data_IF_933212403512
#
_entry.id   IF_933212403512
#
_cell.length_a   1.000
_cell.length_b   1.000
_cell.length_c   1.000
_cell.angle_alpha   90.00
_cell.angle_beta   90.00
_cell.angle_gamma   90.00
#
_symmetry.space_group_name_H-M   'P 1'
#
loop_
_entity.id
_entity.type
_entity.pdbx_description
1 polymer ?
#
# COMPACT_ATOMS: atom_id res chain seq x y z
N UNK A 1 -23.94 -9.76 -21.14
CA UNK A 1 -22.85 -9.98 -20.33
C UNK A 1 -22.95 -9.11 -19.10
N UNK A 2 -23.19 -7.61 -19.59
CA UNK A 2 -23.40 -6.98 -18.30
C UNK A 2 -24.56 -6.49 -17.33
N UNK A 3 -25.60 -7.53 -17.94
CA UNK A 3 -26.66 -7.44 -16.79
C UNK A 3 -26.85 -9.07 -16.23
N UNK A 4 -25.91 -9.73 -16.41
CA UNK A 4 -25.87 -11.15 -15.45
C UNK A 4 -25.14 -10.71 -14.65
N UNK A 5 -23.26 -9.51 -14.31
CA UNK A 5 -22.56 -9.37 -13.63
C UNK A 5 -23.29 -8.49 -12.71
N UNK A 6 -24.54 -7.41 -13.24
CA UNK A 6 -25.10 -6.67 -12.19
C UNK A 6 -25.89 -7.10 -11.62
N UNK A 7 -26.44 -8.06 -12.18
CA UNK A 7 -27.43 -9.12 -11.23
C UNK A 7 -26.78 -9.71 -10.19
N UNK A 8 -25.54 -10.44 -10.30
CA UNK A 8 -24.75 -10.83 -9.24
C UNK A 8 -24.26 -10.34 -8.37
N UNK A 9 -23.77 -9.01 -8.61
CA UNK A 9 -23.73 -7.96 -7.43
C UNK A 9 -24.90 -7.39 -6.80
N UNK A 10 -25.87 -7.15 -7.29
CA UNK A 10 -27.45 -6.79 -6.28
C UNK A 10 -27.44 -8.22 -4.88
N UNK A 11 -27.50 -9.54 -6.10
CA UNK A 11 -27.66 -10.73 -4.89
C UNK A 11 -26.83 -10.98 -4.05
N UNK A 12 -25.10 -10.32 -4.27
CA UNK A 12 -23.96 -10.59 -3.53
C UNK A 12 -23.87 -10.04 -2.58
N UNK A 13 -24.46 -8.63 -2.63
CA UNK A 13 -24.03 -7.38 -2.06
C UNK A 13 -25.15 -6.55 -0.95
N UNK A 14 -26.46 -6.97 -1.75
CA UNK A 14 -27.58 -6.09 -0.99
C UNK A 14 -28.36 -7.28 0.00
N UNK A 15 -28.18 -8.78 0.09
CA UNK A 15 -29.04 -9.54 0.70
C UNK A 15 -28.66 -9.37 2.06
N UNK A 16 -29.84 -8.86 2.91
CA UNK A 16 -30.11 -8.93 4.40
C UNK A 16 -29.83 -10.05 5.18
N UNK A 17 -29.94 -11.75 5.06
CA UNK A 17 -30.03 -12.71 5.74
C UNK A 17 -28.72 -12.99 6.35
N UNK A 18 -28.83 -13.52 7.46
CA UNK A 18 -28.21 -13.83 8.85
C UNK A 18 -26.83 -15.05 8.49
N UNK A 19 -27.57 -15.83 7.59
CA UNK A 19 -27.39 -16.97 7.81
C UNK A 19 -26.65 -18.15 6.71
N UNK A 20 -26.29 -17.28 5.54
CA UNK A 20 -25.85 -18.08 4.33
C UNK A 20 -24.27 -17.81 4.07
N UNK A 21 -23.83 -16.83 5.00
CA UNK A 21 -22.76 -16.12 4.55
C UNK A 21 -21.40 -16.51 4.62
N UNK A 22 -21.18 -17.65 3.04
CA UNK A 22 -19.62 -17.49 2.55
C UNK A 22 -20.29 -16.19 1.56
N UNK A 23 -19.30 -14.88 1.56
CA UNK A 23 -19.34 -13.78 1.41
C UNK A 23 -18.38 -13.64 0.21
N UNK A 24 -18.75 -12.81 -0.67
CA UNK A 24 -17.71 -13.05 -1.66
C UNK A 24 -16.19 -12.29 -1.31
N UNK A 25 -15.89 -11.94 -0.58
CA UNK A 25 -15.24 -11.46 0.38
C UNK A 25 -14.35 -13.03 0.79
N UNK A 26 -15.27 -14.11 1.76
CA UNK A 26 -14.88 -15.15 2.08
C UNK A 26 -13.68 -15.87 0.98
N UNK A 27 -14.64 -16.04 -0.41
CA UNK A 27 -14.10 -16.42 -1.91
C UNK A 27 -12.96 -15.86 -2.11
N UNK A 28 -13.20 -14.29 -2.35
CA UNK A 28 -11.73 -13.93 -2.62
C UNK A 28 -10.24 -14.00 -1.77
N UNK A 29 -10.66 -13.91 -0.16
CA UNK A 29 -9.67 -14.45 0.90
C UNK A 29 -9.16 -15.28 0.50
N UNK A 30 -10.33 -16.57 0.45
CA UNK A 30 -9.93 -17.82 0.29
C UNK A 30 -9.01 -18.22 -0.80
N UNK A 31 -9.18 -17.47 -2.08
CA UNK A 31 -8.57 -17.97 -3.26
C UNK A 31 -6.98 -17.11 -2.93
N UNK A 32 -6.91 -15.78 -2.45
CA UNK A 32 -6.00 -15.08 -2.20
C UNK A 32 -4.64 -16.17 -1.32
N UNK A 33 -5.20 -16.72 -0.37
CA UNK A 33 -4.93 -17.11 0.56
C UNK A 33 -4.11 -18.47 -0.21
N UNK A 34 -4.78 -19.00 -1.28
CA UNK A 34 -4.27 -20.60 -1.92
C UNK A 34 -3.14 -19.93 -2.93
N UNK A 35 -3.82 -18.80 -3.84
CA UNK A 35 -2.80 -18.37 -4.66
C UNK A 35 -1.59 -17.93 -4.65
N UNK A 36 -1.40 -17.43 -3.14
CA UNK A 36 -0.47 -16.70 -2.36
C UNK A 36 0.69 -17.33 -1.28
N UNK A 37 -0.31 -18.08 -0.94
CA UNK A 37 0.39 -19.45 0.37
C UNK A 37 0.04 -18.34 1.53
N UNK A 38 -0.85 -17.64 1.84
CA UNK A 38 -1.89 -16.74 2.62
C UNK A 38 -1.06 -15.31 2.33
N UNK A 39 -0.77 -15.14 1.18
CA UNK A 39 -0.94 -13.61 0.99
C UNK A 39 0.38 -13.06 0.72
N UNK A 40 1.91 -13.80 1.30
CA UNK A 40 3.30 -13.29 1.25
C UNK A 40 3.72 -13.97 -0.31
N UNK A 41 3.70 -15.13 -0.65
CA UNK A 41 4.58 -15.58 -1.89
C UNK A 41 4.03 -15.24 -3.16
N UNK A 42 4.30 -15.73 -3.87
CA UNK A 42 4.17 -15.61 -5.47
C UNK A 42 3.27 -16.84 -5.40
N UNK A 43 2.37 -16.23 -6.91
CA UNK A 43 1.06 -16.83 -7.42
C UNK A 43 1.64 -18.37 -7.81
N UNK A 44 0.66 -19.10 -6.81
CA UNK A 44 1.00 -21.11 -7.14
C UNK A 44 2.10 -21.53 -6.44
N UNK A 45 2.53 -20.89 -5.68
CA UNK A 45 3.37 -21.00 -4.36
C UNK A 45 3.04 -22.52 -3.31
N UNK A 46 3.62 -23.96 -3.06
CA UNK A 46 3.24 -24.80 -3.16
C UNK A 46 2.02 -25.50 -3.56
N UNK A 47 1.31 -25.38 -4.98
CA UNK A 47 0.66 -26.06 -5.56
C UNK A 47 0.96 -27.04 -6.57
N UNK A 48 0.62 -27.84 -6.36
CA UNK A 48 1.37 -29.17 -7.54
C UNK A 48 0.49 -28.61 -9.00
N UNK A 49 1.89 -28.85 -9.69
CA UNK A 49 1.42 -28.25 -11.40
C UNK A 49 0.36 -28.44 -12.24
N UNK A 50 -0.21 -29.57 -11.91
CA UNK A 50 -1.37 -30.19 -12.77
C UNK A 50 -2.65 -29.32 -11.92
N UNK A 51 -2.68 -29.30 -10.69
CA UNK A 51 -4.07 -28.37 -10.12
C UNK A 51 -3.64 -26.97 -10.37
N UNK A 52 -2.45 -26.47 -10.04
CA UNK A 52 -2.41 -25.28 -10.71
C UNK A 52 -2.18 -24.86 -12.34
N UNK A 53 -2.17 -25.46 -13.00
CA UNK A 53 -2.94 -25.62 -14.49
C UNK A 53 -3.73 -25.47 -14.49
N UNK A 54 -4.84 -26.13 -13.73
CA UNK A 54 -6.29 -26.00 -13.76
C UNK A 54 -6.92 -24.68 -12.84
N UNK A 55 -6.56 -24.35 -11.69
CA UNK A 55 -6.68 -22.96 -11.36
C UNK A 55 -6.22 -22.01 -11.29
N UNK A 56 -5.25 -21.92 -12.51
CA UNK A 56 -4.97 -20.38 -12.89
C UNK A 56 -5.89 -19.87 -13.74
N UNK A 57 -6.16 -20.41 -14.99
CA UNK A 57 -7.14 -20.02 -15.72
C UNK A 57 -8.86 -20.40 -15.10
N UNK A 58 -9.05 -20.42 -14.22
CA UNK A 58 -10.19 -20.59 -13.66
C UNK A 58 -10.66 -19.83 -12.20
N UNK A 59 -10.10 -20.50 -11.28
CA UNK A 59 -10.46 -20.31 -10.08
C UNK A 59 -9.57 -18.71 -9.75
N UNK A 60 -8.48 -18.72 -10.00
CA UNK A 60 -7.66 -17.34 -9.85
C UNK A 60 -8.27 -15.85 -11.04
N UNK A 61 -8.76 -16.24 -12.02
CA UNK A 61 -9.30 -15.44 -13.13
C UNK A 61 -10.66 -14.82 -12.21
N UNK A 62 -11.33 -16.34 -11.81
CA UNK A 62 -12.18 -15.46 -11.06
C UNK A 62 -12.49 -14.91 -9.67
N UNK A 63 -11.22 -15.00 -8.94
CA UNK A 63 -10.88 -13.73 -7.89
C UNK A 63 -10.51 -12.49 -8.84
N UNK A 64 -9.89 -12.96 -9.24
CA UNK A 64 -9.58 -11.02 -10.40
C UNK A 64 -10.65 -10.68 -10.52
N UNK A 65 -11.59 -11.27 -11.22
CA UNK A 65 -13.28 -10.81 -11.87
C UNK A 65 -13.97 -9.99 -10.81
N UNK A 66 -13.79 -11.08 -9.63
CA UNK A 66 -14.75 -11.03 -8.30
C UNK A 66 -14.20 -9.40 -8.19
N UNK A 67 -12.94 -9.46 -7.90
CA UNK A 67 -12.36 -8.17 -7.30
C UNK A 67 -12.74 -6.99 -7.98
N UNK A 68 -12.71 -6.79 -9.61
CA UNK A 68 -12.72 -6.05 -10.37
C UNK A 68 -14.48 -5.67 -9.51
N UNK A 69 -15.40 -6.64 -10.01
CA UNK A 69 -16.47 -6.23 -9.42
C UNK A 69 -16.62 -5.43 -7.96
N UNK A 70 -15.77 -6.12 -6.88
CA UNK A 70 -16.23 -5.51 -6.29
C UNK A 70 -15.51 -3.95 -6.17
N UNK A 71 -14.03 -3.45 -6.72
CA UNK A 71 -13.83 -2.26 -6.85
C UNK A 71 -15.43 -1.21 -7.76
N UNK A 72 -15.84 -1.59 -7.96
CA UNK A 72 -17.29 -1.09 -9.01
C UNK A 72 -18.52 -0.97 -7.84
N UNK A 73 -18.82 -1.57 -6.64
CA UNK A 73 -19.65 -1.71 -6.05
C UNK A 73 -19.63 -0.16 -5.22
N UNK A 74 -21.02 0.04 -5.36
CA UNK A 74 -21.53 1.46 -4.91
C UNK A 74 -21.69 1.51 -3.67
N UNK A 75 -22.17 3.00 -3.27
CA UNK A 75 -22.13 3.20 -1.67
C UNK A 75 -23.74 2.86 -1.67
N UNK A 76 -23.99 2.33 -0.08
CA UNK A 76 -25.51 2.39 0.40
C UNK A 76 -25.54 3.69 0.36
N UNK A 77 -27.53 3.46 0.11
CA UNK A 77 -28.40 4.81 0.39
C UNK A 77 -28.01 5.67 1.52
N UNK A 78 -27.66 7.04 1.55
CA UNK A 78 -26.78 7.47 2.45
C UNK A 78 -25.62 7.95 2.76
N UNK A 79 -24.78 7.02 2.14
CA UNK A 79 -23.21 6.98 2.41
C UNK A 79 -22.47 7.33 1.13
N UNK A 80 -21.02 7.82 1.48
CA UNK A 80 -20.61 7.95 0.24
C UNK A 80 -19.78 6.87 -0.44
N UNK A 81 -18.95 6.09 0.71
CA UNK A 81 -18.44 5.30 -0.08
C UNK A 81 -18.66 4.10 -0.11
N UNK A 82 -18.08 3.47 -1.00
CA UNK A 82 -18.87 2.05 -0.94
C UNK A 82 -19.01 0.97 -0.95
N UNK A 83 -20.14 0.09 -0.53
CA UNK A 83 -20.32 -0.81 0.49
C UNK A 83 -19.76 -1.69 0.74
N UNK A 84 -18.65 -2.10 -0.55
CA UNK A 84 -17.71 -3.56 -0.38
C UNK A 84 -16.58 -2.70 0.72
N UNK A 85 -16.32 -1.54 0.85
CA UNK A 85 -15.34 -0.65 2.38
C UNK A 85 -16.07 -2.09 3.24
N UNK A 86 -17.03 -1.95 3.92
CA UNK A 86 -17.73 -2.43 5.37
C UNK A 86 -17.84 -4.21 4.99
N UNK A 87 -17.49 -4.51 3.58
CA UNK A 87 -17.64 -6.05 3.69
C UNK A 87 -16.47 -6.65 3.50
N UNK A 88 -15.12 -5.76 3.42
CA UNK A 88 -13.78 -6.07 3.38
C UNK A 88 -13.11 -5.79 4.76
N UNK A 89 -13.78 -4.69 5.91
CA UNK A 89 -13.76 -4.42 6.66
C UNK A 89 -14.17 -5.40 8.03
N UNK A 90 -15.43 -5.58 7.81
CA UNK A 90 -15.99 -6.59 8.49
C UNK A 90 -15.72 -7.98 8.25
N UNK A 91 -14.92 -8.56 7.09
CA UNK A 91 -13.67 -9.54 7.45
C UNK A 91 -13.00 -10.41 7.94
N UNK A 92 -12.38 -9.22 8.58
CA UNK A 92 -11.59 -9.26 9.94
C UNK A 92 -10.59 -11.02 8.65
N UNK A 93 -9.55 -10.40 8.11
CA UNK A 93 -9.01 -10.76 6.84
C UNK A 93 -7.69 -10.56 7.25
N UNK A 94 -6.87 -11.91 7.25
CA UNK A 94 -5.30 -11.37 7.33
C UNK A 94 -4.59 -10.13 6.89
N UNK A 95 -3.44 -9.40 7.38
CA UNK A 95 -3.08 -8.22 7.10
C UNK A 95 -2.42 -8.76 5.39
N UNK A 96 -1.49 -9.47 4.91
CA UNK A 96 -1.17 -9.53 3.75
C UNK A 96 -2.05 -9.63 2.62
N UNK A 97 -3.47 -10.54 2.79
CA UNK A 97 -4.68 -10.47 2.12
C UNK A 97 -5.08 -9.28 2.21
N UNK A 98 -5.43 -8.65 3.06
CA UNK A 98 -5.74 -6.96 2.76
C UNK A 98 -4.64 -6.33 1.89
N UNK A 99 -3.62 -6.23 1.97
CA UNK A 99 -3.08 -5.60 1.03
C UNK A 99 -2.89 -6.07 -0.51
N UNK A 100 -3.56 -7.48 -0.37
CA UNK A 100 -3.08 -7.75 -2.26
C UNK A 100 -4.81 -7.22 -2.34
N UNK A 101 -5.90 -7.21 -1.82
CA UNK A 101 -6.91 -7.07 -1.87
C UNK A 101 -7.45 -5.43 -2.13
N UNK A 102 -6.56 -4.45 -1.64
CA UNK A 102 -6.64 -2.99 -1.45
C UNK A 102 -5.56 -2.61 -2.49
N UNK A 103 -4.52 -3.43 -3.18
CA UNK A 103 -3.68 -3.10 -4.09
C UNK A 103 -4.11 -3.52 -5.68
N UNK A 104 -5.14 -4.69 -5.48
CA UNK A 104 -6.19 -4.67 -6.61
C UNK A 104 -6.76 -3.65 -7.00
N UNK A 105 -7.98 -3.56 -5.93
CA UNK A 105 -9.19 -2.39 -6.09
C UNK A 105 -8.55 -1.31 -6.67
N UNK A 106 -7.09 -0.76 -6.24
CA UNK A 106 -6.47 0.27 -6.52
C UNK A 106 -6.15 0.55 -8.22
N UNK A 107 -5.33 -0.85 -8.50
CA UNK A 107 -4.94 -1.23 -9.95
C UNK A 107 -6.17 -1.21 -10.66
N UNK A 108 -7.33 -1.92 -10.34
CA UNK A 108 -8.54 -1.90 -11.29
C UNK A 108 -9.02 -0.44 -10.89
N UNK A 109 -9.56 0.28 -10.34
CA UNK A 109 -9.74 1.68 -10.47
C UNK A 109 -9.23 2.56 -11.50
N UNK A 110 -7.58 2.40 -11.76
CA UNK A 110 -6.64 2.94 -12.27
C UNK A 110 -7.12 2.09 -13.98
N UNK A 111 -7.26 1.05 -13.55
CA UNK A 111 -7.55 0.85 -15.71
C UNK A 111 -8.74 1.28 -16.05
N UNK A 112 -10.00 1.41 -15.20
CA UNK A 112 -11.36 2.26 -15.80
C UNK A 112 -11.15 3.66 -15.91
N UNK A 113 -10.15 3.86 -15.06
CA UNK A 113 -9.64 5.58 -15.65
C UNK A 113 -11.25 6.92 -15.11
N UNK A 114 -11.92 6.38 -14.40
CA UNK A 114 -13.33 6.55 -14.34
C UNK A 114 -13.08 7.38 -12.67
N UNK A 115 -13.28 8.82 -12.59
CA UNK A 115 -13.38 9.49 -11.54
C UNK A 115 -14.63 9.09 -10.51
N UNK A 116 -15.73 8.52 -10.63
CA UNK A 116 -16.09 8.20 -9.80
C UNK A 116 -16.38 7.28 -9.18
N UNK A 117 -15.70 6.02 -10.01
CA UNK A 117 -15.01 4.91 -9.33
C UNK A 117 -13.89 5.37 -8.26
N UNK A 118 -12.99 5.83 -8.89
CA UNK A 118 -12.15 6.46 -7.13
C UNK A 118 -13.09 7.06 -6.23
N UNK A 119 -13.90 7.94 -6.46
CA UNK A 119 -14.49 8.82 -5.20
C UNK A 119 -14.91 7.59 -4.58
N UNK A 120 -15.63 6.77 -4.84
CA UNK A 120 -16.49 6.05 -4.08
C UNK A 120 -15.27 5.05 -2.84
N UNK A 121 -14.22 5.11 -3.28
CA UNK A 121 -12.75 4.30 -2.46
C UNK A 121 -12.14 5.62 -1.64
N UNK A 122 -12.38 6.77 -1.80
CA UNK A 122 -11.83 7.95 -0.69
C UNK A 122 -13.47 9.42 -0.21
N UNK A 123 -12.78 9.24 0.89
CA UNK A 123 -13.81 9.97 1.62
C UNK A 123 -12.67 10.68 2.96
N UNK A 124 -12.97 11.96 3.72
CA UNK A 124 -12.64 12.08 4.32
C UNK A 124 -12.43 11.40 6.29
N UNK A 125 -12.90 10.15 6.10
CA UNK A 125 -13.54 9.07 7.13
C UNK A 125 -12.62 7.94 6.71
N UNK A 126 -12.21 7.75 5.05
CA UNK A 126 -11.85 6.53 4.37
C UNK A 126 -10.83 7.05 3.52
N UNK A 127 -9.40 6.29 3.53
CA UNK A 127 -8.50 6.51 2.52
C UNK A 127 -8.16 5.01 2.30
N UNK A 128 -8.23 4.72 1.26
CA UNK A 128 -7.62 3.44 0.17
C UNK A 128 -6.05 2.78 0.66
N UNK A 129 -5.45 4.17 0.35
CA UNK A 129 -3.77 3.84 0.70
C UNK A 129 -3.57 3.83 1.63
N UNK A 130 -4.21 4.71 2.91
CA UNK A 130 -3.78 4.62 4.23
C UNK A 130 -4.26 3.17 4.91
N UNK A 131 -5.42 2.71 4.54
CA UNK A 131 -5.76 1.40 4.89
C UNK A 131 -4.62 0.33 4.51
N UNK A 132 -4.31 0.61 3.02
CA UNK A 132 -3.14 -0.47 2.25
C UNK A 132 -2.06 -0.67 3.18
N UNK A 133 -1.36 0.94 3.90
CA UNK A 133 0.19 0.82 4.75
C UNK A 133 -0.28 0.70 5.79
N UNK A 134 -1.57 0.98 6.73
CA UNK A 134 -1.68 0.25 7.71
C UNK A 134 -1.75 -1.46 7.81
N UNK A 135 -2.59 -2.11 7.09
CA UNK A 135 -2.39 -3.22 6.83
C UNK A 135 -0.77 -3.71 6.09
N UNK A 136 -0.45 -3.34 5.86
CA UNK A 136 1.19 -3.42 5.18
C UNK A 136 2.50 -3.52 6.63
N UNK A 137 2.06 -2.41 7.48
CA UNK A 137 2.40 -2.04 8.68
C UNK A 137 2.40 -3.43 9.69
N UNK A 138 0.73 -3.83 10.11
CA UNK A 138 0.58 -4.58 10.76
C UNK A 138 0.73 -6.43 9.83
N UNK A 139 1.07 -6.53 8.87
CA UNK A 139 1.63 -7.52 8.25
C UNK A 139 3.36 -8.27 8.58
N UNK A 140 4.13 -7.06 9.00
CA UNK A 140 5.27 -6.81 9.51
C UNK A 140 5.72 -6.36 10.52
N UNK A 141 4.87 -6.41 11.58
CA UNK A 141 5.06 -5.62 12.96
C UNK A 141 6.18 -6.38 13.55
N UNK A 142 6.07 -7.24 13.53
CA UNK A 142 6.96 -8.53 14.49
C UNK A 142 8.48 -8.80 13.76
N UNK A 143 8.34 -8.53 11.83
CA UNK A 143 9.90 -8.89 11.56
C UNK A 143 10.53 -7.28 11.74
N UNK A 144 11.62 -7.63 12.24
CA UNK A 144 12.93 -7.00 12.42
C UNK A 144 13.93 -7.13 11.26
N UNK A 145 14.45 -6.09 10.19
CA UNK A 145 15.15 -6.96 9.24
C UNK A 145 16.35 -6.76 9.32
N UNK A 146 16.88 -6.02 10.56
CA UNK A 146 18.24 -6.23 11.39
C UNK A 146 18.87 -6.64 12.08
N UNK A 147 17.49 -7.22 13.19
CA UNK A 147 17.68 -8.07 14.63
C UNK A 147 17.06 -9.30 14.24
N UNK A 148 16.18 -9.61 13.32
CA UNK A 148 15.53 -11.26 13.36
C UNK A 148 15.23 -11.84 11.70
N UNK A 149 16.24 -13.25 11.51
CA UNK A 149 15.97 -13.65 10.39
C UNK A 149 14.24 -13.62 11.11
N UNK A 150 13.35 -13.59 9.19
CA UNK A 150 11.92 -13.93 9.66
C UNK A 150 11.60 -15.33 9.90
N UNK A 151 10.53 -15.50 10.87
CA UNK A 151 10.21 -16.75 11.44
C UNK A 151 9.08 -17.16 10.28
N UNK A 152 8.87 -18.50 9.87
CA UNK A 152 7.51 -18.84 9.18
C UNK A 152 6.15 -18.83 10.24
N UNK A 153 6.32 -18.80 11.51
CA UNK A 153 5.23 -18.71 12.83
C UNK A 153 4.68 -16.78 12.22
N UNK A 154 5.67 -16.21 11.61
CA UNK A 154 5.34 -14.58 11.75
C UNK A 154 4.16 -14.59 10.69
N UNK A 155 4.29 -15.22 10.11
CA UNK A 155 3.20 -15.33 8.58
C UNK A 155 2.22 -16.15 8.77
N UNK A 156 0.87 -15.94 8.23
CA UNK A 156 -0.43 -16.89 8.21
C UNK A 156 -0.11 -17.75 6.87
N UNK A 157 0.56 -18.91 7.08
CA UNK A 157 0.19 -19.53 5.98
C UNK A 157 -0.92 -21.00 5.60
N UNK A 158 -1.79 -20.77 5.12
CA UNK A 158 -2.33 -22.31 4.99
C UNK A 158 -1.62 -23.47 5.40
N UNK A 159 -2.13 -24.21 6.22
CA UNK A 159 -1.43 -25.41 6.62
C UNK A 159 -2.09 -26.84 5.70
N UNK A 160 -2.83 -26.85 5.06
CA UNK A 160 -3.02 -27.99 3.51
C UNK A 160 -2.24 -27.17 2.92
N UNK A 161 -1.68 -26.73 2.22
CA UNK A 161 -0.25 -26.40 1.34
C UNK A 161 0.65 -27.20 1.94
N UNK A 162 0.74 -27.45 3.06
CA UNK A 162 2.41 -28.82 3.57
C UNK A 162 3.75 -28.11 3.14
N UNK A 163 3.85 -26.45 2.95
CA UNK A 163 5.41 -26.17 2.42
C UNK A 163 5.81 -26.58 3.72
N UNK A 164 7.30 -26.76 3.12
CA UNK A 164 8.15 -26.80 3.88
C UNK A 164 9.12 -25.40 3.82
N UNK A 165 8.92 -24.04 4.74
CA UNK A 165 9.65 -22.93 4.41
C UNK A 165 11.25 -22.96 4.84
N UNK A 166 11.98 -22.46 4.00
CA UNK A 166 13.65 -22.48 4.96
C UNK A 166 13.76 -20.71 4.98
N UNK A 167 14.32 -20.47 6.04
CA UNK A 167 14.54 -19.10 6.27
C UNK A 167 14.46 -18.48 4.95
N UNK A 168 15.92 -18.81 3.94
CA UNK A 168 16.12 -18.10 2.73
C UNK A 168 14.84 -18.25 1.82
N UNK A 169 14.13 -18.91 1.38
CA UNK A 169 12.52 -19.21 0.81
C UNK A 169 12.22 -17.56 1.30
N UNK A 170 11.94 -17.27 2.94
CA UNK A 170 10.88 -16.69 3.33
C UNK A 170 11.57 -15.92 3.18
N UNK A 171 12.61 -15.52 3.18
CA UNK A 171 13.79 -13.24 2.83
C UNK A 171 13.39 -13.70 1.33
N UNK A 172 13.55 -14.08 0.70
CA UNK A 172 13.01 -13.99 -0.77
C UNK A 172 11.80 -13.59 -1.31
N UNK A 173 10.56 -14.43 -0.32
CA UNK A 173 9.50 -14.06 -0.31
C UNK A 173 9.16 -13.00 -0.23
N UNK A 174 9.10 -12.31 0.84
CA UNK A 174 9.14 -10.89 1.63
C UNK A 174 9.81 -10.01 0.92
N UNK A 175 10.60 -9.78 -0.17
CA UNK A 175 11.48 -9.31 -0.79
C UNK A 175 10.51 -9.28 -1.93
N UNK A 176 10.44 -10.61 -2.52
CA UNK A 176 9.23 -9.96 -3.88
C UNK A 176 7.90 -9.68 -3.52
N UNK A 177 7.34 -9.83 -2.24
CA UNK A 177 6.03 -9.64 -1.95
C UNK A 177 6.15 -7.81 -1.87
N UNK A 178 7.43 -7.09 -1.14
CA UNK A 178 7.25 -5.77 -1.15
C UNK A 178 7.61 -5.12 -2.59
N UNK A 179 8.55 -5.81 -3.48
CA UNK A 179 8.82 -5.29 -5.14
C UNK A 179 7.41 -5.11 -5.40
N UNK A 180 6.49 -6.19 -5.38
CA UNK A 180 5.47 -7.06 -6.48
C UNK A 180 4.32 -5.70 -6.01
N UNK A 181 4.22 -5.29 -4.35
CA UNK A 181 2.88 -5.05 -3.63
C UNK A 181 3.56 -3.38 -4.72
N UNK A 182 4.73 -2.50 -4.00
CA UNK A 182 5.04 -1.28 -4.39
C UNK A 182 4.85 -1.54 -6.22
N UNK A 183 5.33 -2.16 -6.89
CA UNK A 183 4.81 -1.97 -8.43
C UNK A 183 3.35 -1.85 -8.90
N UNK A 184 2.33 -2.40 -7.74
CA UNK A 184 1.19 -2.39 -7.96
C UNK A 184 0.59 -1.02 -7.72
N UNK A 185 1.19 -0.72 -6.40
CA UNK A 185 0.85 0.65 -6.01
C UNK A 185 0.87 1.40 -7.17
N UNK A 186 2.60 2.08 -7.67
CA UNK A 186 3.00 2.56 -8.60
C UNK A 186 2.12 2.48 -9.77
N UNK A 187 1.75 1.58 -9.85
CA UNK A 187 0.58 1.58 -11.27
C UNK A 187 -0.45 1.84 -11.11
N UNK A 188 -1.16 1.82 -10.00
CA UNK A 188 -2.71 2.22 -9.81
C UNK A 188 -2.66 4.48 -9.53
N UNK A 189 -1.29 4.43 -9.13
CA UNK A 189 -0.71 5.98 -9.70
C UNK A 189 -1.21 6.49 -10.69
N UNK A 190 -0.46 6.13 -11.60
CA UNK A 190 -0.29 6.31 -13.22
C UNK A 190 -1.75 6.47 -14.08
N UNK A 191 -2.74 6.40 -13.40
CA UNK A 191 -4.04 7.33 -13.40
C UNK A 191 -5.17 7.97 -12.76
N UNK A 192 -4.42 8.15 -11.54
CA UNK A 192 -5.26 8.65 -10.15
C UNK A 192 -5.49 9.86 -10.88
N UNK A 193 -7.09 10.33 -10.56
CA UNK A 193 -7.41 11.54 -10.80
C UNK A 193 -6.62 12.63 -9.45
N UNK A 194 -6.59 13.71 -10.28
CA UNK A 194 -6.44 15.08 -8.95
C UNK A 194 -6.80 15.42 -7.74
N UNK A 195 -8.06 15.02 -8.00
CA UNK A 195 -9.12 15.78 -6.73
C UNK A 195 -9.02 14.16 -5.61
N UNK A 196 -8.32 12.86 -5.99
CA UNK A 196 -7.85 11.84 -5.22
C UNK A 196 -6.39 11.84 -4.63
N UNK A 197 -5.31 12.42 -5.71
CA UNK A 197 -4.23 13.01 -5.46
C UNK A 197 -3.56 12.83 -3.79
N UNK A 198 -4.46 13.85 -3.37
CA UNK A 198 -4.09 14.62 -1.95
C UNK A 198 -4.06 12.75 -0.63
N UNK A 199 -5.23 11.75 -1.38
CA UNK A 199 -5.18 10.60 -0.15
C UNK A 199 -3.71 10.21 -0.60
N UNK A 200 -3.23 9.77 -1.33
CA UNK A 200 -2.16 9.28 -1.87
C UNK A 200 -0.75 10.18 -1.18
N UNK A 201 -0.75 11.48 -1.35
CA UNK A 201 -0.06 12.49 -0.42
C UNK A 201 -0.12 11.80 0.53
N UNK A 202 -0.99 11.99 1.57
CA UNK A 202 -1.05 12.08 3.20
C UNK A 202 -0.97 10.73 3.59
N UNK A 203 -1.24 9.24 2.77
CA UNK A 203 -0.84 8.10 3.05
C UNK A 203 0.55 8.10 3.31
N UNK A 204 1.33 8.30 1.91
CA UNK A 204 2.61 8.05 1.68
C UNK A 204 3.75 9.06 2.76
N UNK A 205 3.17 10.22 3.16
CA UNK A 205 3.86 11.22 4.16
C UNK A 205 3.96 10.56 5.67
N UNK A 206 2.51 10.03 5.68
CA UNK A 206 1.81 8.80 7.01
C UNK A 206 2.90 8.22 7.15
N UNK A 207 2.98 7.10 6.10
CA UNK A 207 3.96 5.81 6.43
C UNK A 207 5.47 6.27 6.25
N UNK A 208 5.98 6.94 5.72
CA UNK A 208 6.96 7.49 5.18
C UNK A 208 7.44 8.07 7.03
N UNK A 209 6.50 8.85 7.41
CA UNK A 209 7.08 9.76 8.80
C UNK A 209 6.87 8.79 9.98
N UNK A 210 6.08 7.45 9.84
CA UNK A 210 5.80 6.89 11.11
C UNK A 210 5.78 5.30 11.33
N UNK A 211 5.40 4.92 9.92
CA UNK A 211 5.60 2.83 9.86
C UNK A 211 7.25 2.79 9.67
N UNK A 212 7.35 1.36 9.77
CA UNK A 212 8.56 0.84 10.40
C UNK A 212 9.54 1.32 9.23
N UNK A 213 11.02 0.71 9.50
CA UNK A 213 11.85 1.17 8.65
C UNK A 213 11.60 0.69 6.91
N UNK A 214 11.24 -0.22 6.69
CA UNK A 214 10.86 -1.43 5.50
C UNK A 214 9.58 -0.53 4.64
N UNK A 215 8.67 -0.04 5.45
CA UNK A 215 7.20 -0.17 5.08
C UNK A 215 7.47 1.22 4.53
N UNK A 216 8.56 2.83 5.31
CA UNK A 216 9.38 3.87 5.42
C UNK A 216 9.61 3.75 3.80
N UNK A 217 10.67 2.76 3.59
CA UNK A 217 11.12 2.50 2.14
C UNK A 217 10.79 2.34 1.04
N UNK A 218 9.21 1.64 1.38
CA UNK A 218 8.06 1.10 0.40
C UNK A 218 7.51 2.56 0.08
N UNK A 219 7.65 3.32 1.07
CA UNK A 219 6.33 4.64 0.67
C UNK A 219 7.95 5.42 0.00
N UNK A 220 8.64 5.69 0.52
CA UNK A 220 9.77 6.37 -0.38
C UNK A 220 9.76 6.05 -1.87
N UNK A 221 9.56 4.67 -2.20
CA UNK A 221 9.81 4.09 -3.36
C UNK A 221 8.63 4.54 -4.23
N UNK A 222 7.43 4.65 -3.86
CA UNK A 222 6.39 4.89 -4.39
C UNK A 222 6.07 6.63 -4.57
N UNK A 223 6.59 7.31 -3.60
CA UNK A 223 6.62 8.36 -3.74
C UNK A 223 8.05 9.42 -4.96
N UNK A 224 9.07 8.65 -5.06
CA UNK A 224 10.20 8.46 -6.19
C UNK A 224 9.34 8.24 -7.68
N UNK A 225 8.69 7.20 -7.53
CA UNK A 225 7.68 7.10 -8.86
C UNK A 225 6.55 8.35 -8.84
N UNK A 226 5.98 8.68 -7.93
CA UNK A 226 5.77 9.93 -8.11
C UNK A 226 6.03 11.09 -8.55
N UNK A 227 7.20 10.96 -8.31
CA UNK A 227 7.96 12.42 -8.76
C UNK A 227 8.61 12.31 -9.95
N UNK A 228 9.31 10.99 -10.14
CA UNK A 228 9.60 11.18 -11.51
C UNK A 228 8.68 10.74 -13.04
N UNK A 229 7.61 10.23 -12.54
CA UNK A 229 6.87 10.06 -13.70
C UNK A 229 5.98 11.36 -13.66
N UNK A 230 6.21 12.46 -12.39
CA UNK A 230 5.40 13.53 -12.54
C UNK A 230 5.90 14.83 -13.20
N UNK A 231 5.16 15.81 -12.64
CA UNK A 231 6.10 17.17 -13.46
C UNK A 231 7.05 17.68 -12.79
N UNK A 232 8.17 18.33 -14.09
CA UNK A 232 9.54 19.09 -12.73
C UNK A 232 8.74 20.25 -11.92
N UNK A 233 8.08 20.68 -12.04
CA UNK A 233 7.44 21.82 -11.13
C UNK A 233 6.73 21.07 -9.81
N UNK A 234 6.10 19.74 -9.84
CA UNK A 234 5.67 19.21 -8.60
C UNK A 234 7.17 18.44 -8.06
N UNK A 235 8.36 18.32 -9.06
CA UNK A 235 8.99 17.71 -8.02
C UNK A 235 10.16 18.88 -6.87
N UNK A 236 9.90 19.50 -7.97
CA UNK A 236 10.20 21.53 -7.26
C UNK A 236 9.72 21.69 -6.03
N UNK A 237 8.22 21.65 -6.27
CA UNK A 237 7.93 22.09 -4.79
C UNK A 237 7.74 20.72 -3.76
N UNK A 238 7.81 20.06 -4.19
CA UNK A 238 8.29 18.77 -2.84
C UNK A 238 9.98 18.68 -2.78
N UNK A 239 10.77 18.74 -3.43
CA UNK A 239 12.04 19.57 -2.14
C UNK A 239 11.83 20.78 -1.80
N UNK A 240 11.33 21.71 -2.12
CA UNK A 240 11.42 22.91 -1.18
C UNK A 240 10.72 22.49 0.39
N UNK A 241 9.31 21.86 -0.09
CA UNK A 241 8.62 21.59 0.94
C UNK A 241 9.46 20.74 2.18
N UNK A 242 9.81 19.71 1.76
CA UNK A 242 10.82 18.64 2.41
C UNK A 242 11.54 19.40 2.58
N UNK A 243 12.67 20.32 2.38
CA UNK A 243 13.63 21.28 2.56
C UNK A 243 13.28 22.03 3.43
N UNK A 244 11.69 22.94 3.70
CA UNK A 244 11.46 23.79 4.67
C UNK A 244 11.15 22.67 5.62
N UNK A 245 10.46 21.47 5.63
CA UNK A 245 10.27 20.86 6.88
C UNK A 245 11.20 20.74 7.64
N UNK A 246 12.39 20.21 7.12
CA UNK A 246 13.78 19.22 7.95
C UNK A 246 14.06 20.42 8.82
N UNK A 247 14.00 22.01 8.17
CA UNK A 247 14.53 22.95 8.73
C UNK A 247 13.70 23.07 9.93
N UNK A 248 12.26 23.49 9.95
CA UNK A 248 11.40 23.84 11.06
C UNK A 248 11.47 22.34 12.40
N UNK A 249 11.80 21.49 12.01
CA UNK A 249 11.88 20.00 12.67
C UNK A 249 13.44 20.53 13.35
N UNK A 250 14.16 20.92 12.80
CA UNK A 250 15.64 21.24 13.13
C UNK A 250 15.73 22.04 13.93
N UNK A 251 14.87 23.31 13.85
CA UNK A 251 14.87 24.62 14.67
C UNK A 251 14.10 24.27 16.05
N UNK A 252 13.18 23.40 15.98
CA UNK A 252 11.86 22.93 17.17
C UNK A 252 13.27 21.67 17.99
N UNK A 253 13.79 20.86 17.63
CA UNK A 253 14.65 19.83 18.04
C UNK A 253 15.59 20.87 18.61
N UNK A 254 16.26 21.63 18.47
CA UNK A 254 17.40 22.70 18.98
C UNK A 254 16.97 23.43 20.16
N UNK A 255 15.44 23.56 19.92
CA UNK A 255 14.69 24.48 21.08
C UNK A 255 14.72 24.05 22.26
N UNK A 256 13.92 22.33 22.12
CA UNK A 256 14.24 21.40 22.86
C UNK A 256 15.09 21.00 23.80
N UNK A 257 16.27 21.43 23.73
CA UNK A 257 17.47 20.60 23.94
C UNK A 257 17.42 21.34 25.51
N UNK A 258 17.27 22.71 25.25
CA UNK A 258 17.03 23.45 26.81
C UNK A 258 16.36 23.10 28.39
N UNK A 259 15.85 21.81 28.12
CA UNK A 259 15.02 21.82 29.42
C UNK A 259 14.46 20.40 30.32
N UNK A 260 15.48 19.21 28.95
CA UNK A 260 15.26 18.09 29.72
C UNK A 260 16.21 16.82 29.60
N UNK A 261 16.82 15.78 30.70
CA UNK A 261 17.30 14.87 30.12
C UNK A 261 17.20 13.44 29.55
N UNK A 262 18.01 13.36 29.18
CA UNK A 262 18.43 12.48 27.78
C UNK A 262 18.11 11.05 27.17
N UNK A 263 16.79 10.49 27.72
CA UNK A 263 16.38 9.12 27.60
C UNK A 263 14.87 8.50 27.10
N UNK A 264 14.64 8.77 25.79
CA UNK A 264 13.98 7.75 24.95
C UNK A 264 13.95 8.83 22.95
N UNK A 265 14.03 7.53 22.54
CA UNK A 265 13.95 8.39 21.18
C UNK A 265 13.45 9.24 20.82
N UNK A 266 13.96 10.23 20.23
CA UNK A 266 13.26 11.83 20.08
C UNK A 266 12.59 11.74 18.70
N UNK A 267 11.47 11.55 18.62
CA UNK A 267 10.33 11.37 17.14
C UNK A 267 11.01 12.75 16.31
N UNK A 268 11.48 13.60 16.29
CA UNK A 268 11.80 14.58 15.58
C UNK A 268 12.89 13.82 14.80
N UNK A 269 14.25 13.17 15.46
CA UNK A 269 15.36 13.35 14.90
C UNK A 269 15.02 12.04 13.58
N UNK A 270 14.40 11.29 14.11
CA UNK A 270 13.74 10.19 12.93
C UNK A 270 13.36 10.34 12.25
N UNK A 271 12.25 11.24 11.99
CA UNK A 271 11.53 11.70 11.09
C UNK A 271 12.36 13.06 10.64
N UNK A 272 13.21 13.72 10.80
CA UNK A 272 14.05 14.28 9.73
C UNK A 272 15.22 13.28 9.22
N UNK A 273 15.70 12.76 9.91
CA UNK A 273 16.70 11.37 8.91
C UNK A 273 15.59 10.91 7.68
N UNK A 274 14.46 10.49 8.04
CA UNK A 274 13.84 9.87 7.05
C UNK A 274 13.22 10.70 6.04
N UNK A 275 12.83 12.15 6.15
CA UNK A 275 12.43 13.78 5.48
C UNK A 275 13.72 13.53 4.72
N UNK A 276 15.13 13.72 5.02
CA UNK A 276 16.44 13.58 4.21
C UNK A 276 16.78 12.56 3.42
N UNK A 277 16.49 11.17 3.67
CA UNK A 277 16.76 10.58 3.01
C UNK A 277 16.24 10.60 1.64
N UNK A 278 14.35 10.97 2.39
CA UNK A 278 14.05 11.21 0.90
C UNK A 278 13.75 12.01 0.11
N UNK A 279 14.38 13.29 0.55
CA UNK A 279 14.70 14.88 -0.29
C UNK A 279 15.93 14.23 -0.58
N UNK A 280 17.13 13.19 0.44
CA UNK A 280 18.28 13.60 -1.18
C UNK A 280 17.84 12.22 -2.96
N UNK A 281 17.21 11.26 -2.53
CA UNK A 281 16.37 10.84 -3.41
C UNK A 281 15.43 11.89 -4.49
N UNK A 282 15.08 12.74 -3.95
CA UNK A 282 14.01 13.62 -5.02
C UNK A 282 15.36 15.01 -5.86
N UNK A 283 16.36 14.75 -4.85
CA UNK A 283 17.26 15.99 -5.57
C UNK A 283 18.31 15.39 -7.15
N UNK A 284 17.62 14.09 -6.82
CA UNK A 284 18.28 13.64 -8.38
C UNK A 284 17.37 13.48 -9.41
N UNK A 285 16.23 14.02 -9.12
CA UNK A 285 15.44 14.12 -10.12
C UNK A 285 14.84 15.42 -10.73
N UNK A 286 15.86 15.97 -10.28
CA UNK A 286 15.46 18.24 -10.26
C UNK A 286 16.28 18.50 -12.14
N UNK A 287 15.89 18.80 -12.69
CA UNK A 287 16.50 19.43 -13.86
C UNK A 287 17.47 20.14 -13.43
N UNK A 288 18.64 20.70 -14.82
CA UNK A 288 19.96 21.29 -14.50
C UNK A 288 19.43 22.55 -14.02
N UNK A 289 18.11 23.28 -14.16
CA UNK A 289 18.47 24.48 -14.40
C UNK A 289 17.66 24.68 -13.12
N UNK A 290 16.75 23.71 -12.45
CA UNK A 290 16.52 23.97 -10.83
C UNK A 290 17.15 23.48 -9.79
N UNK A 291 18.42 22.61 -10.30
CA UNK A 291 19.63 22.78 -9.09
C UNK A 291 20.56 23.95 -9.43
N UNK A 292 20.65 24.88 -10.19
CA UNK A 292 21.58 26.22 -10.11
C UNK A 292 20.61 26.76 -9.64
N UNK A 293 19.38 27.14 -9.73
CA UNK A 293 18.60 28.05 -9.16
C UNK A 293 18.03 27.41 -7.95
N UNK A 294 18.69 26.67 -7.12
CA UNK A 294 18.28 25.90 -5.74
C UNK A 294 18.78 27.06 -4.67
N UNK A 295 18.22 27.31 -3.68
CA UNK A 295 18.65 28.32 -2.40
C UNK A 295 19.78 27.61 -1.83
N UNK A 296 21.03 28.37 -1.57
CA UNK A 296 21.91 27.89 -0.79
C UNK A 296 21.97 26.83 0.07
N UNK A 297 21.07 26.92 0.37
CA UNK A 297 20.86 26.22 1.90
C UNK A 297 20.06 24.31 1.29
N UNK A 298 19.56 24.21 0.10
CA UNK A 298 19.11 23.13 -0.33
C UNK A 298 20.17 22.58 -0.91
N UNK A 299 21.23 22.98 -1.85
CA UNK A 299 22.36 22.98 -2.41
C UNK A 299 23.83 21.78 -1.13
N UNK A 300 23.61 22.40 0.11
CA UNK A 300 23.83 21.53 1.06
C UNK A 300 23.75 19.92 1.40
N UNK A 301 22.80 19.76 1.02
CA UNK A 301 21.84 18.51 0.91
C UNK A 301 22.32 17.89 -0.66
N UNK A 302 23.14 18.55 -1.40
CA UNK A 302 23.17 17.71 -2.70
C UNK A 302 24.59 16.99 -2.46
N UNK A 303 25.49 17.23 -2.12
CA UNK A 303 26.89 17.21 -1.31
C UNK A 303 27.00 15.61 -0.56
N UNK A 304 26.58 14.39 -0.15
CA UNK A 304 26.42 13.68 0.52
C UNK A 304 26.86 12.51 -0.25
#
# INVERSE_FOLDING_TARGET
>A
MVGCVQHFQSVLFLTTEKFQRRRVMDFISWTLEVQYAGGLFAAGTGLEQNFLKEVSTSLFVAAEMALSCVSQVGPKPGLSISAAVDAIVLADLTPLVNCRIFASIMVNLSKRRDPRAFSMWFSDDFNTYAEFFTNLEAAFALWKPYESIPNPSDFHIPRFLNLSIDHKQLSYAVEQFLTSITIEICRSVRHLPNEIFSFLETALLEATLHASPIISIVAQDIWCFVVRYGSAELCWQYVTLLGNAILCLAERYSSSTSATPLFKAHPPLEQMSRLGYLLSRFLIFLTARQQVGAPVHLMLFVVV
#
